data_IF_328821251147
#
_entry.id   IF_328821251147
#
_cell.length_a   1.000
_cell.length_b   1.000
_cell.length_c   1.000
_cell.angle_alpha   90.00
_cell.angle_beta   90.00
_cell.angle_gamma   90.00
#
_symmetry.space_group_name_H-M   'P 1'
#
loop_
_entity.id
_entity.type
_entity.pdbx_description
1 polymer ?
#
# COMPACT_ATOMS: atom_id res chain seq x y z
N UNK A 1 -2.48 16.45 3.68
CA UNK A 1 -3.02 15.40 2.11
C UNK A 1 -3.45 13.86 2.60
N UNK A 2 -2.57 13.49 2.97
CA UNK A 2 -2.54 12.09 3.27
C UNK A 2 -3.72 12.03 4.99
N UNK A 3 -4.16 12.94 4.78
CA UNK A 3 -5.12 12.78 6.14
C UNK A 3 -6.59 12.60 5.46
N UNK A 4 -6.73 13.16 4.43
CA UNK A 4 -8.10 12.82 3.45
C UNK A 4 -8.10 11.53 2.98
N UNK A 5 -7.63 10.52 3.26
CA UNK A 5 -7.60 9.39 3.43
C UNK A 5 -8.49 8.43 4.59
N UNK A 6 -8.76 7.60 3.68
CA UNK A 6 -9.83 6.67 4.83
C UNK A 6 -8.73 5.55 5.31
N UNK A 7 -8.94 4.73 6.26
CA UNK A 7 -8.18 4.06 7.29
C UNK A 7 -7.35 3.08 6.10
N UNK A 8 -8.54 1.87 5.37
CA UNK A 8 -7.91 1.53 4.35
C UNK A 8 -7.04 2.00 3.61
N UNK A 9 -7.37 3.07 3.18
CA UNK A 9 -6.54 4.12 1.89
C UNK A 9 -4.72 3.82 2.20
N UNK A 10 -4.80 4.18 3.65
CA UNK A 10 -3.27 4.57 4.23
C UNK A 10 -2.52 3.03 4.67
N UNK A 11 -3.43 2.01 4.71
CA UNK A 11 -3.10 0.81 4.67
C UNK A 11 -2.01 -0.01 3.79
N UNK A 12 -3.20 0.46 2.84
CA UNK A 12 -3.05 0.18 1.15
C UNK A 12 -1.58 0.99 0.78
N UNK A 13 -1.56 2.35 1.10
CA UNK A 13 -0.20 3.42 0.60
C UNK A 13 0.92 2.90 1.43
N UNK A 14 1.15 2.16 2.46
CA UNK A 14 1.82 2.14 3.13
C UNK A 14 2.64 0.80 2.34
N UNK A 15 1.76 -0.13 2.06
CA UNK A 15 2.20 -1.76 2.09
C UNK A 15 2.88 -1.29 0.52
N UNK A 16 2.00 -0.58 -0.66
CA UNK A 16 2.92 -0.20 -1.81
C UNK A 16 4.05 0.55 -1.32
N UNK A 17 4.22 1.06 -0.66
CA UNK A 17 5.84 2.04 -0.80
C UNK A 17 6.88 0.42 -0.13
N UNK A 18 6.28 0.07 1.18
CA UNK A 18 7.24 -1.29 1.56
C UNK A 18 7.47 -2.26 0.53
N UNK A 19 6.49 -2.38 0.14
CA UNK A 19 7.23 -3.67 -1.41
C UNK A 19 7.95 -3.04 -2.23
N UNK A 20 7.60 -1.95 -2.75
CA UNK A 20 8.53 -0.88 -3.76
C UNK A 20 9.98 -0.96 -3.15
N UNK A 21 10.25 -0.52 -2.09
CA UNK A 21 11.56 -0.31 -0.94
C UNK A 21 11.98 -1.53 -0.88
N UNK A 22 11.45 -2.94 -0.39
CA UNK A 22 12.04 -4.06 -0.41
C UNK A 22 12.13 -5.02 -1.87
N UNK A 23 11.48 -5.18 -2.36
CA UNK A 23 11.38 -5.91 -3.33
C UNK A 23 11.41 -5.27 -5.16
N UNK A 24 11.36 -3.67 -5.11
CA UNK A 24 11.20 -3.02 -6.17
C UNK A 24 10.32 -2.91 -7.23
N UNK A 25 9.29 -3.26 -6.53
CA UNK A 25 7.85 -3.62 -7.50
C UNK A 25 6.67 -3.89 -6.41
N UNK A 26 5.76 -3.02 -6.86
CA UNK A 26 4.52 -2.55 -6.30
C UNK A 26 3.62 -4.33 -5.46
N UNK A 27 2.57 -4.00 -4.41
CA UNK A 27 1.94 -5.37 -4.45
C UNK A 27 0.82 -5.74 -5.57
N UNK A 28 0.67 -6.82 -5.18
CA UNK A 28 -0.29 -7.81 -6.50
C UNK A 28 -1.71 -7.04 -5.58
N UNK A 29 -2.68 -7.19 -6.92
CA UNK A 29 -4.30 -6.82 -5.95
C UNK A 29 -4.75 -8.06 -5.14
N UNK A 30 -4.07 -9.48 -5.21
CA UNK A 30 -4.27 -10.14 -4.22
C UNK A 30 -3.85 -9.88 -2.50
N UNK A 31 -2.47 -9.30 -2.63
CA UNK A 31 -1.81 -8.92 -1.31
C UNK A 31 -2.25 -7.69 -0.49
N UNK A 32 -3.10 -7.00 -1.54
CA UNK A 32 -3.58 -6.23 -1.34
C UNK A 32 -5.22 -6.15 -1.14
N UNK A 33 -6.07 -7.43 -1.23
CA UNK A 33 -6.91 -8.25 -0.86
C UNK A 33 -7.12 -8.77 0.54
N UNK A 34 -5.73 -9.28 0.86
CA UNK A 34 -5.35 -9.97 2.37
C UNK A 34 -5.88 -9.03 3.43
#
# INVERSE_FOLDING_TARGET
MLDLLTKRQKEVLLLIKEKIETRGYGPTVREIGE
#
